data_IF_017893085952
#
_entry.id   IF_017893085952
#
_cell.length_a   1.000
_cell.length_b   1.000
_cell.length_c   1.000
_cell.angle_alpha   90.00
_cell.angle_beta   90.00
_cell.angle_gamma   90.00
#
_symmetry.space_group_name_H-M   'P 1'
#
loop_
_entity.id
_entity.type
_entity.pdbx_description
1 polymer ?
#
# COMPACT_ATOMS: atom_id res chain seq x y z
N UNK A 1 32.24 6.32 -0.61
CA UNK A 1 32.05 6.60 -1.39
C UNK A 1 31.42 5.99 -2.10
N UNK A 2 32.75 4.99 -2.86
CA UNK A 2 32.23 3.48 -3.96
C UNK A 2 30.79 2.88 -3.98
N UNK A 3 31.15 2.24 -2.35
CA UNK A 3 29.48 0.97 -2.16
C UNK A 3 28.32 1.56 -2.12
N UNK A 4 28.28 3.25 -1.71
CA UNK A 4 26.64 3.29 -2.55
C UNK A 4 26.92 3.93 -3.77
N UNK A 5 27.50 4.09 -4.85
CA UNK A 5 27.01 4.04 -6.06
C UNK A 5 27.34 2.50 -6.74
N UNK A 6 27.64 1.62 -6.15
CA UNK A 6 27.90 0.40 -6.78
C UNK A 6 26.37 -0.41 -6.38
N UNK A 7 25.82 0.38 -5.32
CA UNK A 7 24.37 -0.51 -4.55
C UNK A 7 23.04 0.54 -5.55
N UNK A 8 23.05 1.61 -6.05
CA UNK A 8 22.00 2.52 -6.57
C UNK A 8 22.41 1.70 -8.04
N UNK A 9 23.24 1.52 -8.52
CA UNK A 9 23.30 1.00 -10.09
C UNK A 9 22.76 -0.36 -9.90
N UNK A 10 22.58 -1.28 -8.89
CA UNK A 10 22.32 -2.57 -8.85
C UNK A 10 20.66 -2.65 -9.45
N UNK A 11 20.66 -1.56 -8.11
CA UNK A 11 18.81 -1.23 -8.00
C UNK A 11 18.50 -0.74 -9.15
N UNK A 12 19.08 0.09 -10.05
CA UNK A 12 18.75 0.69 -11.50
C UNK A 12 18.49 -0.64 -12.47
N UNK A 13 19.20 -1.46 -12.43
CA UNK A 13 19.26 -2.86 -13.27
C UNK A 13 18.21 -3.44 -12.86
N UNK A 14 18.00 -3.90 -11.93
CA UNK A 14 17.00 -4.63 -11.19
C UNK A 14 15.20 -3.43 -11.61
N UNK A 15 15.10 -2.31 -11.47
CA UNK A 15 13.71 -1.63 -11.90
C UNK A 15 13.98 -1.73 -13.46
N UNK A 16 15.00 -2.00 -14.56
CA UNK A 16 15.24 -2.56 -15.83
C UNK A 16 14.82 -3.41 -16.19
N UNK A 17 15.34 -4.55 -15.70
CA UNK A 17 14.86 -6.03 -15.81
C UNK A 17 13.48 -6.07 -15.53
N UNK A 18 12.51 -5.40 -14.76
CA UNK A 18 11.53 -5.57 -14.17
C UNK A 18 10.58 -5.21 -15.32
N UNK A 19 10.68 -3.77 -15.33
CA UNK A 19 9.58 -2.79 -15.87
C UNK A 19 10.14 -2.13 -17.18
N UNK A 20 10.98 -2.84 -17.66
CA UNK A 20 11.47 -1.85 -19.53
C UNK A 20 12.80 -0.64 -18.81
N UNK A 21 12.91 -0.14 -20.07
CA UNK A 21 14.47 1.25 -19.94
C UNK A 21 13.26 2.05 -20.33
N UNK A 22 12.09 1.91 -20.55
CA UNK A 22 11.05 3.34 -21.21
C UNK A 22 9.70 2.90 -20.15
N UNK A 23 9.24 3.81 -19.72
CA UNK A 23 8.20 3.28 -18.71
C UNK A 23 6.91 5.11 -18.51
N UNK A 24 6.10 4.85 -19.42
CA UNK A 24 4.64 5.37 -20.25
C UNK A 24 3.91 5.64 -18.64
N UNK A 25 4.41 6.49 -17.95
CA UNK A 25 3.47 6.90 -16.74
C UNK A 25 1.81 7.88 -17.31
N UNK A 26 1.56 8.13 -19.03
CA UNK A 26 0.67 8.25 -19.14
C UNK A 26 -0.48 7.39 -19.26
N UNK A 27 -0.02 5.78 -19.68
CA UNK A 27 -0.62 4.40 -19.69
C UNK A 27 -1.00 4.32 -18.99
N UNK A 28 0.10 3.93 -18.02
CA UNK A 28 -0.10 3.07 -16.71
C UNK A 28 0.97 4.18 -15.57
N UNK A 29 -0.28 5.00 -14.38
CA UNK A 29 0.93 6.06 -13.90
C UNK A 29 0.99 5.08 -12.28
N UNK A 30 0.38 3.76 -12.43
CA UNK A 30 0.85 3.24 -11.00
C UNK A 30 1.90 2.27 -11.00
N UNK A 31 2.49 2.37 -12.05
CA UNK A 31 4.18 2.02 -11.99
C UNK A 31 4.80 2.66 -11.62
N UNK A 32 5.09 4.27 -11.04
CA UNK A 32 6.30 5.01 -10.49
C UNK A 32 5.60 4.64 -8.88
N UNK A 33 4.43 4.46 -8.28
CA UNK A 33 4.35 4.04 -6.93
C UNK A 33 4.54 2.92 -6.20
N UNK A 34 4.56 1.45 -7.32
CA UNK A 34 4.89 0.37 -7.25
C UNK A 34 6.52 -0.25 -7.41
N UNK A 35 7.54 0.81 -8.14
CA UNK A 35 8.81 1.13 -8.31
C UNK A 35 9.31 2.22 -6.59
N UNK A 36 8.24 2.74 -6.32
CA UNK A 36 8.94 3.74 -4.63
C UNK A 36 8.49 2.62 -4.04
N UNK A 37 7.88 1.86 -3.49
CA UNK A 37 7.63 1.41 -2.77
C UNK A 37 8.44 -0.06 -2.71
N UNK A 38 8.83 -0.85 -4.04
CA UNK A 38 9.29 -2.02 -3.88
C UNK A 38 11.00 -1.51 -3.96
N UNK A 39 11.44 -0.59 -4.24
CA UNK A 39 12.67 0.12 -4.05
C UNK A 39 13.51 1.17 -3.47
N UNK A 40 12.67 2.37 -3.21
CA UNK A 40 13.13 3.41 -2.49
C UNK A 40 13.84 3.04 -0.92
N UNK A 41 13.46 2.24 -0.20
CA UNK A 41 14.03 1.78 0.97
C UNK A 41 15.65 1.41 0.31
N UNK A 42 15.64 0.82 -0.66
CA UNK A 42 17.08 0.76 -1.68
C UNK A 42 18.10 1.83 -1.92
N UNK A 43 17.28 2.32 -2.22
CA UNK A 43 17.80 3.83 -2.57
C UNK A 43 18.70 5.06 -1.75
N UNK A 44 17.32 4.67 -0.60
CA UNK A 44 17.90 5.55 0.40
C UNK A 44 19.01 5.00 1.61
N UNK A 45 19.90 4.81 1.58
CA UNK A 45 20.40 3.72 2.42
C UNK A 45 21.79 4.55 3.08
N UNK A 46 21.28 5.98 3.20
CA UNK A 46 22.06 6.90 4.35
C UNK A 46 22.24 7.47 5.29
N UNK A 47 21.72 6.10 6.38
CA UNK A 47 21.85 6.32 8.01
C UNK A 47 21.29 7.03 8.23
N UNK A 48 20.72 8.60 7.56
CA UNK A 48 19.72 9.56 8.39
C UNK A 48 18.60 9.25 8.22
N UNK A 49 17.76 8.47 9.69
CA UNK A 49 16.67 8.25 9.97
C UNK A 49 15.80 7.43 9.39
N UNK A 50 15.08 6.55 9.49
CA UNK A 50 13.88 6.26 9.13
C UNK A 50 13.33 7.69 8.88
N UNK A 51 12.49 8.21 7.70
CA UNK A 51 11.69 8.80 7.30
C UNK A 51 10.68 8.32 8.04
N UNK A 52 10.18 7.79 9.06
CA UNK A 52 9.04 7.77 9.82
C UNK A 52 7.98 8.17 8.93
N UNK A 53 7.35 7.55 8.49
CA UNK A 53 6.02 7.82 8.57
C UNK A 53 5.58 8.04 10.35
N UNK A 54 6.48 9.10 10.79
CA UNK A 54 5.51 8.86 12.11
C UNK A 54 4.11 7.90 12.36
N UNK A 55 3.97 7.44 13.29
CA UNK A 55 2.53 6.85 13.34
C UNK A 55 1.84 7.56 12.94
N UNK A 56 1.34 6.64 12.12
CA UNK A 56 0.25 7.49 10.83
C UNK A 56 -0.83 8.80 11.42
N UNK A 57 -0.18 9.95 11.70
CA UNK A 57 -1.28 10.79 12.08
C UNK A 57 -2.39 11.00 11.00
N UNK A 58 -3.73 10.30 11.28
CA UNK A 58 -4.29 9.81 10.78
C UNK A 58 -4.71 9.97 9.71
N UNK A 59 -4.37 9.22 8.84
CA UNK A 59 -3.98 9.35 7.21
C UNK A 59 -5.50 9.95 7.01
N UNK A 60 -5.89 10.74 6.52
CA UNK A 60 -7.39 11.32 6.02
C UNK A 60 -8.22 10.14 5.63
N UNK A 61 -9.28 10.53 6.62
CA UNK A 61 -10.42 9.13 6.07
C UNK A 61 -10.80 8.69 5.27
N UNK A 62 -10.01 7.69 4.64
CA UNK A 62 -10.27 7.10 3.71
C UNK A 62 -10.59 5.71 4.38
N UNK A 63 -12.18 5.91 4.76
CA UNK A 63 -12.88 4.56 5.43
C UNK A 63 -13.07 3.37 4.26
N UNK A 64 -11.89 2.51 4.12
CA UNK A 64 -11.86 1.67 3.38
C UNK A 64 -12.56 0.72 4.37
N UNK A 65 -13.71 0.64 3.39
CA UNK A 65 -14.67 -0.69 4.01
C UNK A 65 -13.74 -1.58 3.84
N UNK A 66 -13.23 -2.41 5.16
CA UNK A 66 -12.74 -3.62 5.62
C UNK A 66 -13.86 -4.87 5.26
N UNK A 67 -13.44 -5.81 4.54
CA UNK A 67 -14.15 -7.50 4.77
C UNK A 67 -14.27 -7.52 6.18
N UNK A 68 -13.62 -6.99 7.44
CA UNK A 68 -14.17 -6.97 8.72
C UNK A 68 -15.64 -6.32 8.97
N UNK A 69 -15.89 -4.72 8.79
CA UNK A 69 -16.73 -4.18 9.01
C UNK A 69 -18.21 -4.73 7.97
N UNK A 70 -17.72 -4.35 6.69
CA UNK A 70 -18.58 -5.43 5.93
C UNK A 70 -19.34 -6.62 6.56
N UNK A 71 -18.37 -7.70 7.51
CA UNK A 71 -18.90 -9.01 7.93
C UNK A 71 -19.78 -8.92 9.37
N UNK A 72 -19.16 -7.92 9.67
CA UNK A 72 -19.69 -7.26 11.13
C UNK A 72 -20.99 -6.74 11.03
N UNK A 73 -21.48 -5.68 10.16
CA UNK A 73 -22.74 -5.48 9.45
C UNK A 73 -23.47 -6.75 8.94
N UNK A 74 -23.41 -7.20 8.18
CA UNK A 74 -24.24 -8.35 7.98
C UNK A 74 -24.42 -9.20 9.05
N UNK A 75 -23.45 -9.62 10.08
CA UNK A 75 -23.92 -10.23 11.21
C UNK A 75 -24.96 -9.56 12.07
N UNK A 76 -24.91 -7.88 11.83
CA UNK A 76 -25.89 -6.92 12.90
C UNK A 76 -27.32 -7.39 12.07
N UNK A 77 -27.69 -7.26 10.47
CA UNK A 77 -28.66 -7.99 9.88
C UNK A 77 -29.24 -9.04 9.84
N UNK A 78 -28.05 -9.91 9.89
CA UNK A 78 -28.87 -11.07 10.83
C UNK A 78 -29.52 -11.34 11.44
N UNK A 79 -28.89 -10.68 12.68
CA UNK A 79 -29.82 -10.93 14.21
C UNK A 79 -30.98 -10.02 14.05
N UNK A 80 -31.21 -8.70 13.27
CA UNK A 80 -32.25 -7.97 13.56
C UNK A 80 -33.46 -8.54 12.94
N UNK A 81 -33.14 -9.18 11.66
CA UNK A 81 -34.05 -10.47 11.29
C UNK A 81 -34.23 -11.35 11.93
N UNK A 82 -33.49 -12.30 12.37
CA UNK A 82 -34.34 -13.26 13.41
C UNK A 82 -34.64 -12.67 14.97
N UNK A 83 -34.57 -11.61 15.15
CA UNK A 83 -35.43 -10.73 16.09
C UNK A 83 -36.71 -10.71 15.46
N UNK A 84 -37.01 -9.84 14.46
CA UNK A 84 -38.10 -9.46 13.89
C UNK A 84 -38.87 -10.86 13.49
N UNK A 85 -38.51 -11.79 12.85
CA UNK A 85 -39.15 -13.25 12.96
C UNK A 85 -39.39 -14.11 13.56
N UNK A 86 -38.72 -13.80 14.86
CA UNK A 86 -39.16 -14.19 16.44
C UNK A 86 -40.13 -13.03 17.03
N UNK A 87 -40.52 -12.37 16.32
CA UNK A 87 -41.63 -11.00 16.92
C UNK A 87 -43.08 -11.18 16.06
N UNK A 88 -42.50 -11.75 14.79
CA UNK A 88 -43.86 -11.48 14.06
C UNK A 88 -44.40 -13.30 13.50
N UNK A 89 -43.71 -13.92 14.22
CA UNK A 89 -44.36 -15.40 14.28
C UNK A 89 -44.31 -16.41 15.28
#
# INVERSE_FOLDING_TARGET
MAKAAQTNEKVVNDIIKRYGDVINLKENPALIVEIVRNFGKKLHNDGGLPGGVGPVGPTSHIETVTNAELMKQLLKLSKEIATIKSKLG
#
